data_IF_772685322404
#
_entry.id   IF_772685322404
#
_cell.length_a   1.000
_cell.length_b   1.000
_cell.length_c   1.000
_cell.angle_alpha   90.00
_cell.angle_beta   90.00
_cell.angle_gamma   90.00
#
_symmetry.space_group_name_H-M   'P 1'
#
loop_
_entity.id
_entity.type
_entity.pdbx_description
1 polymer ?
#
# COMPACT_ATOMS: atom_id res chain seq x y z
N UNK A 1 -33.64 5.83 6.40
CA UNK A 1 -33.52 5.92 7.95
C UNK A 1 -33.10 7.27 7.97
N UNK A 2 -32.73 7.48 9.28
CA UNK A 2 -31.64 8.75 9.86
C UNK A 2 -30.28 8.72 9.47
N UNK A 3 -29.92 7.04 9.28
CA UNK A 3 -28.99 6.67 8.83
C UNK A 3 -28.69 7.24 7.14
N UNK A 4 -29.45 6.61 6.48
CA UNK A 4 -29.51 6.61 4.86
C UNK A 4 -28.96 7.89 4.38
N UNK A 5 -29.91 9.03 5.32
CA UNK A 5 -29.59 10.62 4.94
C UNK A 5 -28.14 11.18 5.59
N UNK A 6 -27.89 10.40 7.31
CA UNK A 6 -26.67 10.91 7.75
C UNK A 6 -25.28 10.53 6.86
N UNK A 7 -25.63 9.20 6.43
CA UNK A 7 -23.98 8.69 6.02
C UNK A 7 -23.07 9.37 4.54
N UNK A 8 -24.36 9.80 3.80
CA UNK A 8 -23.80 10.98 2.88
C UNK A 8 -23.00 12.16 3.45
N UNK A 9 -24.14 12.75 4.25
CA UNK A 9 -23.07 14.30 4.79
C UNK A 9 -21.98 14.14 5.67
N UNK A 10 -21.73 12.32 6.03
CA UNK A 10 -20.70 12.07 7.35
C UNK A 10 -19.43 11.79 6.34
N UNK A 11 -19.39 11.10 4.81
CA UNK A 11 -18.88 10.54 4.40
C UNK A 11 -18.16 11.92 3.78
N UNK A 12 -19.02 12.65 3.19
CA UNK A 12 -18.41 13.78 2.03
C UNK A 12 -17.57 14.95 3.00
N UNK A 13 -18.22 15.42 4.47
CA UNK A 13 -17.63 16.02 4.86
C UNK A 13 -16.39 15.47 5.38
N UNK A 14 -16.51 13.84 5.87
CA UNK A 14 -14.98 13.49 5.91
C UNK A 14 -13.99 12.79 4.96
N UNK A 15 -14.32 13.21 3.94
CA UNK A 15 -13.31 12.45 2.64
C UNK A 15 -14.00 13.41 1.39
N UNK A 16 -14.29 14.79 1.24
CA UNK A 16 -15.08 15.21 0.06
C UNK A 16 -13.41 16.13 -0.53
N UNK A 17 -12.90 16.47 0.42
CA UNK A 17 -11.75 17.44 -0.04
C UNK A 17 -10.13 16.71 -0.09
N UNK A 18 -10.46 15.09 0.37
CA UNK A 18 -9.60 14.17 -0.39
C UNK A 18 -9.97 13.27 -1.88
N UNK A 19 -11.29 13.48 -2.11
CA UNK A 19 -11.48 12.69 -3.11
C UNK A 19 -12.06 13.47 -4.33
N UNK A 20 -11.82 15.10 -4.21
CA UNK A 20 -12.38 15.82 -4.89
C UNK A 20 -11.97 15.90 -6.20
N UNK A 21 -10.49 15.55 -6.77
CA UNK A 21 -10.00 14.68 -7.80
C UNK A 21 -10.44 13.59 -8.89
N UNK A 22 -11.40 12.86 -8.30
CA UNK A 22 -11.60 11.41 -8.64
C UNK A 22 -12.72 11.61 -9.61
N UNK A 23 -13.69 12.60 -9.52
CA UNK A 23 -15.24 12.82 -10.33
C UNK A 23 -16.07 11.72 -9.62
N UNK A 24 -15.87 11.47 -8.60
CA UNK A 24 -16.71 10.92 -7.68
C UNK A 24 -18.31 10.76 -7.16
N UNK A 25 -19.16 10.61 -7.16
CA UNK A 25 -20.61 10.27 -6.94
C UNK A 25 -20.54 9.77 -5.81
N UNK A 26 -21.03 10.41 -4.29
CA UNK A 26 -21.93 10.42 -2.89
C UNK A 26 -23.33 10.34 -2.58
N UNK A 27 -23.22 8.83 -2.01
CA UNK A 27 -24.80 9.19 -1.51
C UNK A 27 -25.63 7.80 -2.40
N UNK A 28 -26.96 7.30 -2.19
CA UNK A 28 -27.59 6.33 -2.81
C UNK A 28 -27.55 6.63 -4.33
N UNK A 29 -27.01 5.31 -4.99
CA UNK A 29 -27.02 5.19 -6.35
C UNK A 29 -27.36 3.95 -6.52
N UNK A 30 -27.98 3.81 -8.09
CA UNK A 30 -28.21 2.66 -8.89
C UNK A 30 -26.66 2.30 -9.54
N UNK A 31 -25.90 0.91 -9.11
CA UNK A 31 -24.68 0.66 -9.44
C UNK A 31 -25.21 -0.93 -10.62
N UNK A 32 -23.78 -0.96 -11.42
CA UNK A 32 -23.49 -1.96 -12.26
C UNK A 32 -23.68 -2.95 -11.52
N UNK A 33 -24.33 -4.30 -11.81
CA UNK A 33 -24.04 -5.47 -11.97
C UNK A 33 -23.93 -6.58 -12.80
N UNK A 34 -24.14 -5.89 -13.83
CA UNK A 34 -24.20 -6.78 -15.03
C UNK A 34 -24.75 -6.61 -16.34
N UNK A 35 -24.63 -7.20 -17.60
CA UNK A 35 -24.73 -6.72 -18.38
C UNK A 35 -25.64 -7.90 -19.33
N UNK A 36 -26.98 -7.78 -20.05
CA UNK A 36 -27.58 -8.79 -20.54
C UNK A 36 -27.84 -8.56 -22.40
N UNK A 37 -27.60 -9.59 -23.04
CA UNK A 37 -28.32 -8.64 -24.47
C UNK A 37 -29.67 -9.56 -24.66
N UNK A 38 -30.14 -8.98 -25.37
CA UNK A 38 -31.88 -9.42 -25.73
C UNK A 38 -32.44 -9.12 -27.02
N UNK A 39 -31.01 -10.00 -27.65
CA UNK A 39 -31.11 -10.48 -29.04
C UNK A 39 -31.21 -11.56 -29.16
N UNK A 40 -31.74 -12.14 -30.47
CA UNK A 40 -32.08 -13.54 -31.47
C UNK A 40 -31.78 -13.21 -32.71
N UNK A 41 -31.19 -14.59 -33.30
CA UNK A 41 -30.76 -14.66 -34.52
C UNK A 41 -32.10 -13.66 -36.01
N UNK A 42 -33.30 -13.81 -35.62
CA UNK A 42 -34.73 -13.29 -36.25
C UNK A 42 -34.94 -11.70 -35.13
N UNK A 43 -34.29 -11.31 -34.31
CA UNK A 43 -34.66 -10.24 -33.85
C UNK A 43 -33.42 -9.24 -33.51
N UNK A 44 -32.81 -8.58 -33.99
CA UNK A 44 -31.82 -7.30 -34.08
C UNK A 44 -32.10 -6.27 -33.52
N UNK A 45 -32.39 -5.74 -31.94
CA UNK A 45 -32.75 -4.96 -31.87
C UNK A 45 -30.71 -4.15 -31.69
N UNK A 46 -31.13 -2.59 -31.67
CA UNK A 46 -30.29 -1.90 -32.14
C UNK A 46 -29.93 -2.18 -30.18
N UNK A 47 -28.50 -1.85 -30.74
CA UNK A 47 -27.17 -2.69 -29.74
C UNK A 47 -27.42 -3.53 -29.47
N UNK A 48 -27.73 -4.75 -29.89
CA UNK A 48 -27.72 -5.93 -29.65
C UNK A 48 -28.96 -6.10 -28.48
N UNK A 49 -29.45 -5.04 -28.02
CA UNK A 49 -30.79 -5.59 -27.07
C UNK A 49 -29.96 -5.22 -25.89
N UNK A 50 -29.28 -4.14 -25.57
CA UNK A 50 -28.47 -4.36 -24.20
C UNK A 50 -29.47 -3.51 -23.28
N UNK A 51 -28.96 -4.82 -22.13
CA UNK A 51 -29.96 -3.87 -21.06
C UNK A 51 -28.61 -4.35 -19.93
N UNK A 52 -28.91 -3.36 -19.06
CA UNK A 52 -27.97 -3.50 -17.78
C UNK A 52 -28.83 -3.82 -16.69
N UNK A 53 -28.05 -4.82 -15.79
CA UNK A 53 -28.32 -5.06 -14.44
C UNK A 53 -28.09 -4.14 -13.28
N UNK A 54 -28.59 -3.83 -12.49
CA UNK A 54 -28.26 -2.83 -11.64
C UNK A 54 -28.93 -3.15 -10.42
N UNK A 55 -28.39 -2.68 -8.95
CA UNK A 55 -28.74 -2.94 -7.71
C UNK A 55 -29.33 -1.25 -7.36
N UNK A 56 -30.06 -1.08 -6.53
CA UNK A 56 -30.20 0.04 -5.45
C UNK A 56 -29.18 -0.07 -4.58
N UNK A 57 -28.59 0.59 -3.82
CA UNK A 57 -27.86 0.76 -2.32
C UNK A 57 -28.25 2.19 -1.66
N UNK A 58 -28.31 2.23 -0.50
CA UNK A 58 -28.70 3.10 0.46
C UNK A 58 -27.26 3.87 0.31
N UNK A 59 -26.08 3.92 0.37
CA UNK A 59 -25.14 4.75 0.01
C UNK A 59 -24.19 4.16 -1.14
N UNK A 60 -23.68 5.32 -1.97
CA UNK A 60 -22.56 4.75 -2.74
C UNK A 60 -21.10 6.01 -2.61
N UNK A 61 -20.26 5.33 -2.16
CA UNK A 61 -19.00 6.15 -3.40
C UNK A 61 -18.31 5.63 -4.45
N UNK A 62 -19.05 6.24 -5.42
CA UNK A 62 -18.93 5.45 -7.09
C UNK A 62 -18.51 6.25 -8.32
N UNK A 63 -18.46 6.12 -9.44
CA UNK A 63 -18.30 6.73 -10.47
C UNK A 63 -19.18 6.42 -11.78
N UNK A 64 -19.71 7.56 -12.00
CA UNK A 64 -20.66 7.16 -13.09
C UNK A 64 -20.04 6.98 -14.38
N UNK A 65 -20.64 5.95 -14.93
CA UNK A 65 -20.02 5.33 -15.98
C UNK A 65 -21.61 5.24 -17.54
N UNK A 66 -20.76 5.26 -18.59
CA UNK A 66 -21.71 5.51 -19.83
C UNK A 66 -21.29 4.16 -20.58
N UNK A 67 -22.11 3.32 -21.06
CA UNK A 67 -21.89 2.38 -21.48
C UNK A 67 -22.69 1.75 -23.31
N UNK A 68 -21.90 2.01 -24.15
CA UNK A 68 -22.64 2.34 -25.47
C UNK A 68 -22.27 0.93 -26.19
N UNK A 69 -23.17 -0.12 -26.44
CA UNK A 69 -23.56 -1.03 -27.43
C UNK A 69 -23.77 -0.76 -28.90
N UNK A 70 -23.65 -1.18 -29.86
CA UNK A 70 -23.69 -1.08 -31.45
C UNK A 70 -23.04 -2.35 -31.84
N UNK A 71 -23.82 -2.75 -33.20
CA UNK A 71 -23.46 -3.13 -33.93
C UNK A 71 -22.37 -3.27 -35.57
N UNK A 72 -22.11 -1.72 -35.21
CA UNK A 72 -21.10 -1.08 -36.21
C UNK A 72 -20.13 -0.55 -35.36
N UNK A 73 -19.09 -0.77 -36.11
CA UNK A 73 -17.94 0.08 -35.38
C UNK A 73 -17.63 1.18 -34.59
N UNK A 74 -18.39 2.19 -35.80
CA UNK A 74 -18.39 3.84 -35.72
C UNK A 74 -19.52 4.32 -34.51
N UNK A 75 -20.14 3.34 -33.82
CA UNK A 75 -20.99 3.14 -33.19
C UNK A 75 -22.44 3.96 -33.24
N UNK A 76 -22.88 4.23 -34.63
CA UNK A 76 -23.94 4.07 -35.28
C UNK A 76 -25.20 3.48 -34.70
N UNK A 77 -26.61 3.65 -34.94
CA UNK A 77 -27.49 3.31 -34.51
C UNK A 77 -27.04 2.10 -33.03
N UNK A 78 -26.57 2.85 -31.56
CA UNK A 78 -26.53 2.28 -30.98
C UNK A 78 -27.74 2.46 -30.00
N UNK A 79 -27.20 1.80 -28.97
CA UNK A 79 -27.79 2.45 -27.44
C UNK A 79 -26.65 2.79 -26.64
N UNK A 80 -27.27 3.43 -25.65
CA UNK A 80 -26.38 3.60 -24.66
C UNK A 80 -27.61 4.01 -23.43
N UNK A 81 -26.70 3.40 -22.28
CA UNK A 81 -27.18 3.21 -21.06
C UNK A 81 -26.36 4.07 -20.07
N UNK A 82 -26.78 4.12 -18.97
CA UNK A 82 -26.12 4.77 -17.89
C UNK A 82 -25.82 4.54 -16.69
N UNK A 83 -25.04 4.17 -15.95
CA UNK A 83 -24.87 3.43 -14.33
C UNK A 83 -23.69 3.92 -13.70
N UNK A 84 -23.04 3.26 -12.66
CA UNK A 84 -22.65 3.69 -11.80
C UNK A 84 -21.75 2.29 -11.47
N UNK A 85 -20.29 2.78 -11.05
CA UNK A 85 -19.20 1.45 -10.65
C UNK A 85 -19.14 2.04 -9.55
N UNK A 86 -19.79 1.32 -8.53
CA UNK A 86 -19.31 1.43 -6.96
C UNK A 86 -17.91 0.98 -6.43
N UNK A 87 -17.34 1.89 -5.53
CA UNK A 87 -16.14 1.20 -4.96
C UNK A 87 -16.41 0.90 -3.56
N UNK A 88 -17.05 1.81 -3.16
CA UNK A 88 -18.06 1.16 -1.85
C UNK A 88 -19.15 1.17 -1.59
N UNK A 89 -20.18 0.47 -1.13
CA UNK A 89 -21.51 0.15 -0.80
C UNK A 89 -21.55 0.04 0.27
N UNK A 90 -22.86 0.57 0.85
CA UNK A 90 -23.29 0.19 2.20
C UNK A 90 -24.63 0.41 2.06
N UNK A 91 -25.40 -0.60 2.80
CA UNK A 91 -27.07 -1.14 2.95
C UNK A 91 -27.10 -0.60 4.57
N UNK A 92 -28.23 0.43 4.91
CA UNK A 92 -28.26 0.40 6.07
C UNK A 92 -29.64 0.40 6.24
N UNK A 93 -29.87 -0.43 7.52
CA UNK A 93 -30.71 -1.26 8.12
C UNK A 93 -31.12 -0.88 9.75
N UNK A 94 -32.70 -0.57 9.78
CA UNK A 94 -33.16 -0.43 11.34
C UNK A 94 -33.08 -1.51 12.06
N UNK A 95 -32.70 -2.34 11.42
CA UNK A 95 -32.08 -4.21 12.13
C UNK A 95 -31.99 -5.31 11.20
N UNK A 96 -31.31 -6.42 11.72
CA UNK A 96 -30.63 -6.77 11.13
C UNK A 96 -31.12 -8.77 11.33
N UNK A 97 -32.25 -9.03 10.38
CA UNK A 97 -32.12 -10.32 10.78
C UNK A 97 -31.51 -11.39 9.48
N UNK A 98 -32.29 -12.56 9.85
CA UNK A 98 -31.38 -13.93 8.64
C UNK A 98 -31.73 -13.37 7.27
N UNK A 99 -33.27 -13.18 7.08
CA UNK A 99 -33.59 -12.83 5.28
C UNK A 99 -32.67 -11.88 4.81
N UNK A 100 -32.69 -10.78 5.54
CA UNK A 100 -32.07 -9.50 5.29
C UNK A 100 -30.65 -9.93 4.96
N UNK A 101 -29.98 -10.53 6.21
CA UNK A 101 -28.45 -10.63 5.81
C UNK A 101 -28.10 -11.75 4.76
N UNK A 102 -28.99 -12.62 4.38
CA UNK A 102 -28.85 -13.83 2.93
C UNK A 102 -28.89 -12.56 1.84
N UNK A 103 -30.09 -11.70 1.71
CA UNK A 103 -30.50 -10.82 0.45
C UNK A 103 -29.04 -10.05 0.09
N UNK A 104 -28.64 -9.53 1.13
CA UNK A 104 -27.25 -8.93 1.61
C UNK A 104 -26.00 -9.20 1.12
N UNK A 105 -25.75 -10.56 1.34
CA UNK A 105 -24.91 -11.62 1.11
C UNK A 105 -24.60 -11.29 -0.44
N UNK A 106 -25.86 -12.08 -1.14
CA UNK A 106 -26.20 -11.98 -2.24
C UNK A 106 -26.30 -11.39 -3.36
N UNK A 107 -26.44 -9.89 -2.64
CA UNK A 107 -26.28 -8.25 -3.54
C UNK A 107 -24.82 -7.88 -3.23
N UNK A 108 -23.94 -8.54 -2.17
CA UNK A 108 -22.54 -7.94 -1.90
C UNK A 108 -21.82 -9.02 -3.22
N UNK A 109 -22.56 -10.24 -3.37
CA UNK A 109 -21.85 -11.46 -4.46
C UNK A 109 -21.91 -10.86 -6.01
N UNK A 110 -22.87 -10.26 -6.05
CA UNK A 110 -23.49 -9.41 -7.54
C UNK A 110 -22.55 -8.24 -8.00
N UNK A 111 -22.47 -7.11 -7.02
CA UNK A 111 -21.76 -6.01 -6.84
C UNK A 111 -20.26 -6.78 -7.21
N UNK A 112 -19.41 -7.36 -6.59
CA UNK A 112 -18.30 -7.73 -6.29
C UNK A 112 -18.13 -8.46 -7.68
N UNK A 113 -18.79 -9.91 -8.14
CA UNK A 113 -18.89 -9.68 -9.61
C UNK A 113 -18.81 -8.79 -10.45
N UNK A 114 -19.06 -7.83 -10.67
CA UNK A 114 -19.08 -6.51 -11.22
C UNK A 114 -17.72 -6.05 -11.17
N UNK A 115 -17.15 -5.69 -9.95
CA UNK A 115 -16.99 -5.18 -9.23
C UNK A 115 -15.43 -5.83 -8.49
N UNK A 116 -14.83 -6.34 -8.47
CA UNK A 116 -13.83 -7.11 -7.67
C UNK A 116 -13.09 -6.53 -6.81
N UNK A 117 -12.71 -5.17 -6.65
CA UNK A 117 -12.36 -4.36 -5.77
C UNK A 117 -13.26 -3.78 -4.79
N UNK A 118 -14.61 -3.71 -5.28
CA UNK A 118 -15.85 -2.75 -4.51
C UNK A 118 -15.83 -3.54 -2.88
N UNK A 119 -16.17 -2.55 -2.19
CA UNK A 119 -16.52 -2.88 -0.90
C UNK A 119 -17.82 -2.80 -0.45
N UNK A 120 -18.35 -3.70 0.23
CA UNK A 120 -19.71 -3.67 0.98
C UNK A 120 -20.18 -4.45 2.13
N UNK A 121 -20.53 -2.88 2.32
CA UNK A 121 -20.68 -2.73 4.25
C UNK A 121 -22.13 -2.89 4.33
N UNK A 122 -22.69 -3.69 5.57
CA UNK A 122 -24.11 -3.78 5.87
C UNK A 122 -23.94 -2.96 7.25
N UNK A 123 -24.69 -1.50 7.49
CA UNK A 123 -24.47 -0.82 8.62
C UNK A 123 -26.08 -1.05 9.13
N UNK A 124 -26.20 -1.27 10.36
CA UNK A 124 -27.43 -1.96 11.31
C UNK A 124 -27.23 -1.27 12.28
N UNK A 125 -28.19 -0.53 12.85
CA UNK A 125 -29.32 0.26 14.15
C UNK A 125 -28.93 -1.00 15.55
N UNK A 126 -29.55 -1.91 14.53
CA UNK A 126 -30.10 -3.09 15.58
C UNK A 126 -29.58 -4.94 14.88
N UNK A 127 -29.17 -5.49 16.11
CA UNK A 127 -28.81 -7.08 15.57
C UNK A 127 -30.35 -7.89 16.19
N UNK A 128 -30.75 -8.62 15.64
CA UNK A 128 -32.07 -9.34 15.69
C UNK A 128 -31.99 -10.60 15.02
N UNK A 129 -31.24 -11.45 15.44
CA UNK A 129 -30.50 -12.55 15.11
C UNK A 129 -29.50 -12.68 15.84
N UNK A 130 -28.90 -14.14 15.74
CA UNK A 130 -27.61 -14.67 16.53
C UNK A 130 -26.66 -14.06 15.70
N UNK A 131 -25.44 -13.67 16.11
CA UNK A 131 -24.55 -13.44 15.42
C UNK A 131 -24.32 -14.55 14.71
N UNK A 132 -23.53 -14.52 13.04
CA UNK A 132 -23.15 -15.46 12.24
C UNK A 132 -21.91 -14.93 11.90
N UNK A 133 -20.92 -15.74 11.23
CA UNK A 133 -19.57 -15.37 10.70
C UNK A 133 -19.57 -15.20 9.39
N UNK A 134 -19.20 -13.66 9.06
CA UNK A 134 -19.30 -12.99 7.47
C UNK A 134 -18.30 -13.23 6.74
N UNK A 135 -17.02 -14.64 6.81
CA UNK A 135 -16.07 -14.64 6.32
C UNK A 135 -16.24 -15.56 5.59
N UNK A 136 -17.46 -16.26 5.35
CA UNK A 136 -18.22 -17.24 4.27
C UNK A 136 -19.06 -16.78 3.16
N UNK A 137 -18.88 -15.19 3.30
CA UNK A 137 -19.89 -14.30 2.49
C UNK A 137 -18.80 -13.09 1.73
N UNK A 138 -19.60 -12.46 0.44
CA UNK A 138 -18.80 -11.57 0.37
C UNK A 138 -19.06 -10.26 0.81
N UNK A 139 -19.62 -10.05 1.93
CA UNK A 139 -19.99 -9.00 2.84
C UNK A 139 -18.35 -8.43 3.21
N UNK A 140 -18.03 -7.14 3.51
CA UNK A 140 -16.87 -7.15 4.14
C UNK A 140 -16.94 -7.14 5.31
N UNK A 141 -18.37 -6.17 5.77
CA UNK A 141 -18.50 -6.01 7.30
C UNK A 141 -19.55 -6.07 7.64
N UNK A 142 -20.05 -5.79 8.90
CA UNK A 142 -21.01 -5.90 8.93
C UNK A 142 -20.87 -4.90 10.55
N UNK A 143 -21.46 -3.86 10.55
CA UNK A 143 -21.60 -2.87 11.37
C UNK A 143 -22.99 -2.43 12.13
N UNK A 144 -22.92 -3.13 12.97
CA UNK A 144 -23.95 -2.66 14.37
C UNK A 144 -23.39 -1.26 15.36
N UNK A 145 -24.85 -0.78 14.56
CA UNK A 145 -24.12 1.17 15.62
C UNK A 145 -24.58 0.97 16.29
N UNK A 146 -25.49 0.03 17.30
CA UNK A 146 -26.27 0.48 18.57
C UNK A 146 -25.93 -1.22 19.21
N UNK A 147 -25.31 -1.27 20.67
CA UNK A 147 -24.91 -2.01 21.31
C UNK A 147 -25.59 -2.66 22.48
N UNK A 148 -26.56 -3.25 21.65
CA UNK A 148 -28.01 -3.67 22.11
C UNK A 148 -28.75 -4.39 21.10
N UNK A 149 -29.75 -4.74 21.84
CA UNK A 149 -31.13 -5.74 20.90
C UNK A 149 -32.23 -4.69 20.94
N UNK A 150 -32.84 -5.07 19.57
CA UNK A 150 -33.60 -4.74 19.30
C UNK A 150 -34.99 -4.53 20.44
N UNK A 151 -36.03 -3.26 20.24
CA UNK A 151 -36.69 -3.90 21.37
C UNK A 151 -37.96 -4.99 20.33
N UNK A 152 -38.74 -5.85 21.40
CA UNK A 152 -38.95 -6.64 20.86
C UNK A 152 -40.86 -6.57 20.53
N UNK A 153 -40.91 -7.26 19.46
CA UNK A 153 -42.25 -6.87 18.56
C UNK A 153 -43.13 -6.15 19.02
N UNK A 154 -43.54 -7.68 20.20
CA UNK A 154 -44.92 -6.97 21.28
C UNK A 154 -44.97 -6.05 21.70
N UNK A 155 -43.84 -5.27 21.80
CA UNK A 155 -43.50 -3.81 22.71
C UNK A 155 -44.02 -3.10 21.25
N UNK A 156 -43.21 -3.08 20.36
CA UNK A 156 -43.24 -2.19 19.30
C UNK A 156 -44.66 -2.07 18.08
N UNK A 157 -45.09 -3.32 18.83
CA UNK A 157 -46.37 -3.00 17.99
C UNK A 157 -47.51 -1.87 18.73
N UNK A 158 -47.01 -1.36 19.99
CA UNK A 158 -47.60 -0.53 20.44
C UNK A 158 -47.23 1.28 19.43
N UNK A 159 -46.22 1.16 18.94
CA UNK A 159 -45.90 2.11 17.74
C UNK A 159 -46.68 1.81 16.76
N UNK A 160 -47.30 1.18 16.38
CA UNK A 160 -48.33 1.12 15.15
C UNK A 160 -49.10 2.02 14.85
N UNK A 161 -49.85 2.77 15.80
CA UNK A 161 -50.55 3.78 15.61
C UNK A 161 -50.57 5.43 15.70
N UNK A 162 -50.69 6.34 15.22
CA UNK A 162 -50.80 7.68 15.74
C UNK A 162 -50.59 7.82 17.05
N UNK A 163 -51.91 7.37 17.60
CA UNK A 163 -52.13 7.58 19.42
C UNK A 163 -51.01 6.81 20.30
N UNK A 164 -50.75 5.61 20.10
CA UNK A 164 -49.61 4.73 20.05
C UNK A 164 -48.52 5.17 20.30
N UNK A 165 -47.56 5.76 19.15
CA UNK A 165 -46.74 6.60 19.26
C UNK A 165 -46.79 7.66 19.92
N UNK A 166 -47.59 8.71 19.96
CA UNK A 166 -48.00 9.48 21.25
C UNK A 166 -47.59 9.23 22.55
N UNK A 167 -48.73 8.28 22.96
CA UNK A 167 -48.73 7.59 24.22
C UNK A 167 -47.30 6.95 24.77
N UNK A 168 -46.35 6.21 23.67
CA UNK A 168 -45.20 5.21 24.07
C UNK A 168 -44.10 6.57 23.85
N UNK A 169 -44.17 7.57 23.34
CA UNK A 169 -42.74 8.81 23.01
C UNK A 169 -41.80 8.50 24.10
N UNK A 170 -42.31 8.63 25.20
CA UNK A 170 -41.03 8.80 26.51
C UNK A 170 -40.55 7.56 26.47
N UNK A 171 -40.89 6.31 26.70
CA UNK A 171 -40.34 4.61 26.60
C UNK A 171 -39.42 4.84 25.44
N UNK A 172 -39.35 5.64 24.28
CA UNK A 172 -39.14 5.45 22.98
C UNK A 172 -37.60 6.44 23.11
N UNK A 173 -38.23 7.14 23.52
CA UNK A 173 -36.55 8.51 23.94
C UNK A 173 -35.98 7.75 24.56
N UNK A 174 -36.37 7.55 25.92
CA UNK A 174 -35.22 6.79 26.93
C UNK A 174 -34.71 5.26 26.32
N UNK A 175 -35.64 4.69 25.19
CA UNK A 175 -34.84 4.10 24.57
C UNK A 175 -33.67 3.86 23.74
N UNK A 176 -33.59 5.19 23.08
CA UNK A 176 -33.00 5.15 22.43
C UNK A 176 -31.37 6.26 23.10
N UNK A 177 -31.78 6.98 24.25
CA UNK A 177 -30.99 7.50 25.06
C UNK A 177 -30.32 6.61 25.93
N UNK A 178 -30.38 5.35 26.39
CA UNK A 178 -29.74 4.21 27.26
C UNK A 178 -29.23 3.75 26.26
N UNK A 179 -29.56 3.45 24.63
CA UNK A 179 -28.50 2.83 23.47
C UNK A 179 -28.22 3.97 22.93
N UNK A 180 -27.40 4.48 23.04
CA UNK A 180 -27.05 5.60 21.97
C UNK A 180 -26.09 5.11 20.90
N UNK A 181 -26.35 6.13 19.20
CA UNK A 181 -25.08 5.13 18.45
C UNK A 181 -23.75 5.39 18.59
N UNK A 182 -23.29 4.19 18.63
CA UNK A 182 -21.31 4.31 18.61
C UNK A 182 -20.53 5.07 17.81
N UNK A 183 -20.17 5.94 18.22
CA UNK A 183 -19.34 6.77 17.31
C UNK A 183 -18.28 6.23 16.95
N UNK A 184 -17.50 4.84 17.13
CA UNK A 184 -16.39 4.23 17.06
C UNK A 184 -17.33 3.50 16.24
N UNK A 185 -17.91 2.86 15.41
CA UNK A 185 -18.22 2.36 14.33
C UNK A 185 -18.37 3.28 13.18
N UNK A 186 -19.00 4.31 13.08
CA UNK A 186 -18.22 5.36 12.06
C UNK A 186 -17.43 5.81 12.01
N UNK A 187 -16.60 5.82 12.88
CA UNK A 187 -15.11 5.87 12.96
C UNK A 187 -14.51 4.98 12.29
N UNK A 188 -14.66 3.56 12.76
CA UNK A 188 -14.06 2.29 11.83
C UNK A 188 -14.70 2.50 10.44
N UNK A 189 -15.71 2.69 10.30
CA UNK A 189 -16.69 2.77 8.38
C UNK A 189 -15.17 3.96 7.76
N UNK A 190 -15.23 5.14 8.81
CA UNK A 190 -14.30 6.02 7.83
C UNK A 190 -13.13 5.96 7.70
N UNK A 191 -12.44 5.16 8.72
CA UNK A 191 -10.81 5.18 9.36
C UNK A 191 -10.85 4.23 8.21
N UNK A 192 -11.01 2.80 8.44
CA UNK A 192 -10.08 1.75 8.12
C UNK A 192 -11.05 1.28 7.05
N UNK A 193 -12.15 1.76 6.56
CA UNK A 193 -13.13 1.22 5.47
C UNK A 193 -13.25 1.88 4.33
N UNK A 194 -13.15 3.69 4.70
CA UNK A 194 -13.39 4.30 3.26
C UNK A 194 -11.86 4.90 3.03
N UNK A 195 -11.01 4.99 4.17
CA UNK A 195 -9.48 5.02 3.63
C UNK A 195 -9.11 4.10 2.68
N UNK A 196 -9.47 3.06 2.81
CA UNK A 196 -9.01 2.15 1.62
C UNK A 196 -9.41 2.51 0.18
N UNK A 197 -10.07 3.46 0.07
CA UNK A 197 -10.61 3.91 -1.48
C UNK A 197 -9.39 4.26 -1.56
N UNK A 198 -8.37 4.81 -1.08
CA UNK A 198 -6.83 5.14 -2.01
C UNK A 198 -6.38 4.12 -2.52
N UNK A 199 -6.88 2.90 -1.45
CA UNK A 199 -6.17 1.63 -1.63
C UNK A 199 -7.23 0.77 -2.64
N UNK A 200 -7.16 1.06 -4.23
CA UNK A 200 -6.29 0.96 -5.66
C UNK A 200 -4.79 1.18 -4.92
N UNK A 201 -4.24 0.43 -4.88
CA UNK A 201 -2.99 0.00 -4.43
C UNK A 201 -2.38 0.82 -5.26
N UNK A 202 -1.81 2.11 -4.72
CA UNK A 202 -1.07 3.27 -5.86
C UNK A 202 0.29 2.12 -5.48
N UNK A 203 0.49 2.02 -7.27
CA UNK A 203 1.69 0.88 -7.73
C UNK A 203 2.95 1.38 -7.27
N UNK A 204 3.39 0.34 -6.80
CA UNK A 204 5.05 0.21 -5.84
C UNK A 204 5.66 0.82 -7.17
N UNK A 205 6.50 2.11 -6.31
CA UNK A 205 7.49 3.04 -7.25
C UNK A 205 8.12 1.82 -7.45
N UNK A 206 9.01 1.87 -9.00
CA UNK A 206 9.92 1.12 -9.62
C UNK A 206 11.14 1.65 -9.67
N UNK A 207 12.08 1.69 -9.42
CA UNK A 207 13.41 2.22 -9.43
C UNK A 207 14.08 1.49 -9.77
N UNK A 208 15.56 1.81 -9.86
CA UNK A 208 16.99 1.13 -10.56
C UNK A 208 18.21 1.68 -9.80
N UNK A 209 18.91 0.85 -9.20
CA UNK A 209 20.25 1.12 -8.73
C UNK A 209 21.20 1.39 -10.10
N UNK A 210 21.49 2.81 -10.62
CA UNK A 210 22.13 2.74 -11.64
C UNK A 210 23.55 3.90 -11.01
N UNK A 211 24.48 3.85 -12.29
CA UNK A 211 25.46 4.69 -12.15
C UNK A 211 25.27 6.33 -12.90
N UNK A 212 25.24 7.27 -12.75
CA UNK A 212 25.09 8.42 -13.38
C UNK A 212 25.25 8.79 -15.19
N UNK A 213 26.26 8.17 -15.13
CA UNK A 213 26.73 7.98 -16.82
C UNK A 213 25.87 7.09 -17.31
N UNK A 214 25.01 6.16 -16.43
CA UNK A 214 24.24 5.15 -17.46
C UNK A 214 22.69 5.72 -17.33
N UNK A 215 22.71 6.90 -16.42
CA UNK A 215 21.37 7.63 -17.14
C UNK A 215 20.52 7.67 -18.24
N UNK A 216 21.12 8.21 -19.38
CA UNK A 216 20.61 8.08 -20.73
C UNK A 216 20.49 6.91 -21.56
N UNK A 217 20.94 5.68 -21.26
CA UNK A 217 20.43 4.49 -21.67
C UNK A 217 19.55 3.81 -21.00
N UNK A 218 19.33 4.06 -19.73
CA UNK A 218 18.21 4.09 -19.35
C UNK A 218 16.52 3.35 -20.13
N UNK A 219 16.25 2.51 -19.67
CA UNK A 219 14.46 2.47 -20.13
C UNK A 219 13.30 3.55 -19.93
N UNK A 220 12.62 4.60 -20.13
CA UNK A 220 11.77 5.10 -19.68
C UNK A 220 10.80 4.43 -18.99
N UNK A 221 10.41 5.02 -18.00
CA UNK A 221 8.82 4.37 -16.79
C UNK A 221 9.86 4.11 -16.22
N UNK A 222 10.54 4.38 -15.27
CA UNK A 222 11.29 3.63 -14.23
C UNK A 222 10.58 5.32 -13.04
N UNK A 223 10.23 5.09 -11.93
CA UNK A 223 9.82 6.66 -11.24
C UNK A 223 11.08 7.12 -10.50
N UNK A 224 12.03 6.18 -10.06
CA UNK A 224 13.04 6.97 -9.63
C UNK A 224 14.43 6.11 -9.91
N UNK A 225 15.65 6.77 -9.47
CA UNK A 225 16.63 6.58 -9.78
C UNK A 225 17.64 6.22 -8.12
N UNK A 226 18.42 5.11 -7.70
CA UNK A 226 18.85 4.85 -6.86
C UNK A 226 20.22 4.76 -6.99
N UNK A 227 21.10 5.54 -6.65
CA UNK A 227 22.79 5.74 -6.56
C UNK A 227 23.69 5.35 -5.70
N UNK A 228 24.56 5.01 -5.80
CA UNK A 228 25.57 4.61 -4.55
C UNK A 228 26.40 6.14 -4.14
N UNK A 229 25.92 6.30 -2.85
CA UNK A 229 26.44 7.34 -1.64
C UNK A 229 28.44 7.09 -1.80
N UNK A 230 29.13 5.86 -1.91
CA UNK A 230 30.31 6.68 -1.62
C UNK A 230 31.24 6.97 -2.72
N UNK A 231 30.35 6.56 -4.23
CA UNK A 231 30.65 6.88 -5.42
C UNK A 231 30.13 8.37 -5.93
N UNK A 232 28.88 8.24 -5.83
CA UNK A 232 27.92 9.58 -6.40
C UNK A 232 28.20 10.73 -5.46
N UNK A 233 28.09 10.97 -4.35
CA UNK A 233 28.03 11.86 -2.98
C UNK A 233 28.86 11.90 -2.65
N UNK A 234 30.82 11.06 -3.19
CA UNK A 234 31.99 11.19 -2.39
C UNK A 234 31.98 11.67 -1.09
N UNK A 235 31.40 11.39 0.20
CA UNK A 235 31.24 12.12 1.50
C UNK A 235 32.64 12.49 1.86
N UNK A 236 33.67 11.93 1.55
CA UNK A 236 35.44 11.60 1.53
C UNK A 236 36.14 13.26 1.25
N UNK A 237 35.16 13.61 -0.12
CA UNK A 237 35.79 14.45 -0.38
C UNK A 237 35.25 15.98 0.06
N UNK A 238 35.97 17.12 0.25
CA UNK A 238 35.57 18.26 0.50
C UNK A 238 34.46 19.00 -0.57
N UNK A 239 33.89 19.80 -0.05
CA UNK A 239 32.51 20.42 -0.15
C UNK A 239 32.36 20.78 -1.92
N UNK A 240 33.79 21.72 -1.77
CA UNK A 240 33.86 22.53 -3.46
C UNK A 240 34.10 21.30 -4.28
N UNK A 241 34.60 20.25 -4.13
CA UNK A 241 34.41 18.90 -5.03
C UNK A 241 33.59 18.48 -5.31
N UNK A 242 32.81 18.18 -4.39
CA UNK A 242 31.16 18.18 -4.63
C UNK A 242 30.35 19.00 -5.31
N UNK A 243 30.42 19.88 -4.86
CA UNK A 243 29.26 21.45 -6.08
C UNK A 243 29.23 21.14 -7.18
N UNK A 244 30.86 20.79 -7.99
CA UNK A 244 30.51 20.45 -9.12
C UNK A 244 29.92 19.31 -9.51
N UNK A 245 29.76 18.41 -8.81
CA UNK A 245 29.30 16.92 -9.13
C UNK A 245 27.97 16.75 -8.67
N UNK A 246 27.27 17.66 -8.28
CA UNK A 246 25.50 18.27 -7.76
C UNK A 246 25.11 18.46 -8.85
N UNK A 247 25.53 19.39 -9.09
CA UNK A 247 24.75 20.06 -10.56
C UNK A 247 24.27 19.15 -11.67
N UNK A 248 25.99 18.25 -11.83
CA UNK A 248 25.18 16.91 -12.43
C UNK A 248 24.12 15.92 -12.34
N UNK A 249 23.85 15.93 -10.94
CA UNK A 249 23.22 15.05 -10.29
C UNK A 249 21.35 15.42 -10.25
N UNK A 250 21.44 16.88 -9.77
CA UNK A 250 20.26 17.39 -9.91
C UNK A 250 19.70 17.31 -11.57
N UNK A 251 20.69 17.22 -12.27
CA UNK A 251 19.83 17.25 -13.97
C UNK A 251 19.47 15.97 -14.34
N UNK A 252 19.63 14.67 -13.39
CA UNK A 252 19.26 13.54 -13.58
C UNK A 252 17.75 12.92 -13.60
N UNK A 253 17.12 12.40 -14.45
CA UNK A 253 15.63 12.09 -14.58
C UNK A 253 15.64 10.27 -15.13
N UNK A 254 14.74 9.83 -13.83
CA UNK A 254 13.54 10.65 -13.38
C UNK A 254 14.43 10.80 -11.34
N UNK A 255 14.17 11.51 -11.09
CA UNK A 255 14.40 11.88 -9.94
C UNK A 255 15.14 10.80 -8.68
N UNK A 256 16.34 11.20 -8.35
CA UNK A 256 16.85 10.52 -7.11
C UNK A 256 16.14 10.44 -5.88
N UNK A 257 15.82 9.06 -5.87
CA UNK A 257 14.90 9.20 -4.02
C UNK A 257 15.68 8.25 -3.44
N UNK A 258 16.45 7.07 -3.74
CA UNK A 258 17.03 6.62 -3.01
C UNK A 258 18.67 6.18 -2.89
N UNK A 259 19.23 6.01 -2.34
CA UNK A 259 20.98 5.67 -2.32
C UNK A 259 21.22 4.04 -1.77
N UNK A 260 22.13 3.77 -2.26
CA UNK A 260 22.67 2.35 -1.93
C UNK A 260 24.52 2.18 -1.61
N UNK A 261 25.09 1.97 -1.17
CA UNK A 261 26.33 1.58 -0.92
C UNK A 261 26.85 2.66 -0.02
N UNK A 262 26.07 2.69 0.88
CA UNK A 262 26.26 4.14 2.05
C UNK A 262 27.21 4.41 2.38
N UNK A 263 28.35 3.35 3.30
CA UNK A 263 29.74 3.72 3.44
C UNK A 263 30.85 2.35 2.35
N UNK A 264 31.58 3.20 2.42
CA UNK A 264 33.20 2.32 1.54
C UNK A 264 33.72 1.71 2.47
N UNK A 265 34.15 0.43 1.80
CA UNK A 265 35.11 -0.52 3.05
C UNK A 265 35.74 -0.25 4.04
N UNK A 266 36.65 0.64 2.94
CA UNK A 266 38.11 1.90 3.47
C UNK A 266 37.81 2.46 4.93
N UNK A 267 36.75 2.53 4.94
CA UNK A 267 36.09 3.38 6.41
C UNK A 267 35.47 2.19 7.12
N UNK A 268 35.79 2.05 8.17
CA UNK A 268 35.81 0.74 8.80
C UNK A 268 34.47 1.38 10.21
N UNK A 269 33.33 0.55 10.26
CA UNK A 269 32.48 0.68 11.16
C UNK A 269 32.45 -0.42 12.67
N UNK A 270 33.60 -1.18 12.25
CA UNK A 270 33.99 -2.05 13.79
C UNK A 270 35.13 -2.78 13.79
N UNK A 271 35.85 -2.79 14.74
CA UNK A 271 36.92 -3.10 15.24
C UNK A 271 37.55 -2.22 16.53
N UNK A 272 38.83 -2.25 16.52
CA UNK A 272 39.60 -1.42 17.46
C UNK A 272 39.47 -0.03 17.18
N UNK A 273 40.04 -0.04 15.52
CA UNK A 273 40.78 1.40 15.66
C UNK A 273 39.46 2.24 14.65
N UNK A 274 38.43 1.55 14.91
CA UNK A 274 37.39 2.88 14.14
C UNK A 274 37.53 3.96 14.54
N UNK A 275 37.92 4.98 13.15
CA UNK A 275 38.07 6.62 13.17
C UNK A 275 36.71 7.05 13.47
N UNK A 276 36.12 7.52 14.67
CA UNK A 276 34.68 7.80 14.81
C UNK A 276 34.76 8.96 14.43
N UNK A 277 35.57 9.83 14.34
CA UNK A 277 35.73 11.61 14.08
C UNK A 277 35.25 10.93 12.60
N UNK A 278 35.87 11.04 11.88
CA UNK A 278 35.93 10.32 10.19
C UNK A 278 34.60 10.15 10.09
N UNK A 279 33.79 8.61 10.71
CA UNK A 279 33.08 8.21 10.49
C UNK A 279 31.39 9.39 10.42
N UNK A 280 31.88 10.44 11.95
CA UNK A 280 30.90 11.33 12.09
C UNK A 280 31.07 12.47 10.80
N UNK A 281 31.99 12.64 10.48
CA UNK A 281 32.08 13.50 9.49
C UNK A 281 31.54 13.31 7.74
N UNK A 282 31.68 12.10 7.86
CA UNK A 282 31.08 10.92 6.73
C UNK A 282 29.91 10.73 6.91
N UNK A 283 29.33 10.57 7.75
CA UNK A 283 27.91 10.69 7.78
C UNK A 283 27.16 12.02 7.70
N UNK A 284 27.47 12.72 8.21
CA UNK A 284 27.15 14.07 8.03
C UNK A 284 26.73 14.87 6.86
N UNK A 285 27.96 14.57 5.91
CA UNK A 285 27.90 14.97 4.46
C UNK A 285 27.18 13.87 3.68
N UNK A 286 27.42 12.85 4.02
CA UNK A 286 26.53 11.75 3.12
C UNK A 286 24.89 12.36 2.82
N UNK A 287 24.48 12.25 4.36
CA UNK A 287 23.15 12.75 4.81
C UNK A 287 22.75 14.14 4.45
N UNK A 288 23.73 14.95 4.13
CA UNK A 288 22.98 16.51 3.72
C UNK A 288 23.12 16.14 2.35
N UNK A 289 23.99 15.74 1.76
CA UNK A 289 24.32 15.69 0.20
C UNK A 289 22.99 15.01 -0.63
N UNK A 290 22.41 13.43 0.43
CA UNK A 290 21.46 13.07 -0.37
C UNK A 290 19.85 13.80 0.27
N UNK A 291 20.04 14.30 1.16
CA UNK A 291 19.02 15.14 1.17
C UNK A 291 18.75 16.17 0.45
N UNK A 292 19.84 17.33 -0.13
CA UNK A 292 20.14 17.79 -0.93
C UNK A 292 19.62 17.83 -2.64
N UNK A 293 19.65 16.21 -3.17
CA UNK A 293 19.07 15.57 -4.02
C UNK A 293 17.61 15.25 -4.04
N UNK A 294 17.00 15.70 -2.50
CA UNK A 294 15.93 15.00 -2.35
C UNK A 294 15.66 13.41 -2.57
N UNK A 295 16.58 12.89 -1.86
CA UNK A 295 16.64 11.33 -1.12
C UNK A 295 15.02 10.92 -0.05
N UNK A 296 14.89 9.89 -0.15
CA UNK A 296 14.01 9.64 0.87
C UNK A 296 14.73 8.24 1.26
N UNK A 297 15.97 7.55 1.16
CA UNK A 297 16.24 6.33 1.58
C UNK A 297 17.69 6.17 1.31
N UNK A 298 18.34 5.70 2.41
CA UNK A 298 19.49 5.49 2.33
C UNK A 298 20.34 3.91 3.19
N UNK A 299 20.63 3.28 2.12
CA UNK A 299 20.72 1.70 2.33
C UNK A 299 22.45 1.49 2.82
N UNK A 300 22.01 0.91 4.20
CA UNK A 300 23.03 0.71 4.59
C UNK A 300 23.15 -0.86 4.63
N UNK A 301 23.98 -1.28 3.77
CA UNK A 301 24.49 -2.78 3.16
C UNK A 301 25.92 -2.80 3.57
N UNK A 302 27.20 -2.15 2.93
CA UNK A 302 28.08 -1.73 3.32
C UNK A 302 28.97 -2.57 3.71
N UNK A 303 29.32 -3.98 3.21
CA UNK A 303 29.57 -5.41 4.02
C UNK A 303 30.64 -5.23 4.26
N UNK A 304 32.01 -4.72 3.10
CA UNK A 304 33.44 -4.12 3.60
C UNK A 304 33.34 -3.33 4.78
N UNK A 305 32.70 -2.18 5.04
CA UNK A 305 32.92 -1.39 6.14
C UNK A 305 32.27 -1.82 7.81
N UNK A 306 31.49 -3.37 7.64
CA UNK A 306 30.61 -3.73 8.53
C UNK A 306 31.37 -5.02 9.50
N UNK A 307 32.29 -5.43 8.22
CA UNK A 307 32.97 -6.80 8.59
C UNK A 307 33.90 -6.83 9.45
N UNK A 308 33.25 -7.94 10.87
CA UNK A 308 33.67 -8.09 11.88
C UNK A 308 34.80 -9.16 11.48
N UNK A 309 36.17 -8.00 11.98
CA UNK A 309 37.29 -9.05 11.84
C UNK A 309 37.38 -10.22 12.40
N UNK A 310 38.36 -11.11 11.84
CA UNK A 310 38.83 -12.28 12.88
C UNK A 310 39.45 -12.02 14.16
N UNK A 311 38.60 -12.73 14.68
CA UNK A 311 39.13 -12.70 16.17
C UNK A 311 38.30 -11.56 17.50
N UNK A 312 37.50 -10.61 16.38
CA UNK A 312 37.04 -9.78 16.90
C UNK A 312 35.77 -10.09 18.04
N UNK A 313 35.07 -9.43 18.93
CA UNK A 313 34.10 -9.83 19.18
C UNK A 313 32.68 -9.62 18.61
N UNK A 314 31.91 -10.14 18.37
CA UNK A 314 30.26 -9.95 17.47
C UNK A 314 29.46 -9.29 17.84
N UNK A 315 30.06 -9.28 19.82
CA UNK A 315 29.33 -8.39 20.77
C UNK A 315 29.45 -7.10 20.56
N UNK A 316 30.97 -6.90 21.08
CA UNK A 316 31.11 -5.47 20.92
C UNK A 316 30.83 -4.89 19.17
N UNK A 317 30.96 -5.71 18.07
CA UNK A 317 30.71 -5.41 17.00
C UNK A 317 29.42 -4.56 16.74
N UNK A 318 28.20 -5.19 17.17
CA UNK A 318 26.92 -5.32 17.15
C UNK A 318 26.60 -4.11 18.46
N UNK A 319 27.58 -3.74 19.00
CA UNK A 319 27.78 -2.56 19.80
C UNK A 319 28.27 -1.22 19.08
N UNK A 320 29.09 -1.52 18.30
CA UNK A 320 29.72 -0.61 17.48
C UNK A 320 28.64 -0.21 16.16
N UNK A 321 27.61 -1.09 15.91
CA UNK A 321 26.49 -0.70 14.88
C UNK A 321 25.52 -0.29 15.17
N UNK A 322 25.10 -0.30 16.08
CA UNK A 322 24.19 0.51 16.94
C UNK A 322 24.60 1.51 17.30
N UNK A 323 26.48 2.11 17.44
CA UNK A 323 26.05 3.28 17.58
C UNK A 323 26.60 4.04 16.46
N UNK A 324 27.10 3.53 15.69
CA UNK A 324 26.74 3.95 13.81
C UNK A 324 25.69 4.62 13.97
N UNK A 325 24.42 3.89 13.64
CA UNK A 325 22.96 3.65 12.96
C UNK A 325 22.01 4.49 14.02
N UNK A 326 22.63 4.57 15.45
CA UNK A 326 22.28 5.82 16.25
C UNK A 326 22.86 7.20 15.82
N UNK A 327 23.84 7.66 15.50
CA UNK A 327 24.49 8.42 15.03
C UNK A 327 23.45 8.65 13.55
N UNK A 328 23.79 8.20 12.65
CA UNK A 328 22.73 8.34 11.19
C UNK A 328 21.19 8.77 11.88
N UNK A 329 20.93 8.31 12.40
CA UNK A 329 19.24 8.36 13.02
C UNK A 329 19.34 10.09 13.06
N UNK A 330 20.09 10.36 13.99
CA UNK A 330 20.73 11.61 14.61
C UNK A 330 20.40 12.58 13.47
N UNK A 331 21.09 12.54 12.25
CA UNK A 331 21.45 13.43 11.16
C UNK A 331 20.14 12.90 10.06
N UNK A 332 19.57 11.78 10.21
CA UNK A 332 18.42 11.94 9.02
C UNK A 332 17.56 12.37 9.51
N UNK A 333 17.30 12.41 11.01
CA UNK A 333 15.56 13.17 11.11
C UNK A 333 15.55 14.68 10.68
N UNK A 334 16.96 15.22 10.62
CA UNK A 334 16.50 16.58 9.85
C UNK A 334 16.03 16.80 8.54
N UNK A 335 15.86 15.66 7.73
CA UNK A 335 16.15 15.65 6.66
C UNK A 335 14.83 14.47 5.96
N UNK A 336 14.58 13.65 7.19
CA UNK A 336 13.21 13.14 6.53
C UNK A 336 13.47 11.65 5.77
N UNK A 337 14.99 11.35 5.93
CA UNK A 337 15.70 10.31 5.59
C UNK A 337 15.41 9.11 6.52
N UNK A 338 14.58 7.85 5.53
CA UNK A 338 15.26 6.62 6.13
C UNK A 338 16.49 6.15 6.20
N UNK A 339 17.19 5.30 6.76
CA UNK A 339 18.07 4.34 7.65
C UNK A 339 17.67 3.30 6.56
N UNK A 340 17.78 2.48 5.87
CA UNK A 340 17.58 0.86 5.67
C UNK A 340 18.79 -0.03 5.71
N UNK A 341 18.96 -0.34 6.63
CA UNK A 341 19.40 -1.70 6.92
C UNK A 341 19.45 -2.98 6.33
N UNK A 342 20.14 -3.46 5.23
CA UNK A 342 20.68 -4.75 4.36
C UNK A 342 21.09 -5.61 4.81
N UNK A 343 20.54 -6.24 4.99
CA UNK A 343 21.27 -7.87 5.17
C UNK A 343 21.73 -8.48 4.16
N UNK A 344 22.77 -8.73 4.13
CA UNK A 344 23.66 -9.50 3.12
C UNK A 344 23.94 -10.62 3.37
N UNK A 345 24.12 -11.78 2.51
CA UNK A 345 24.55 -12.89 2.11
C UNK A 345 26.04 -13.32 2.93
N UNK A 346 26.38 -14.30 3.40
CA UNK A 346 27.43 -14.93 4.16
C UNK A 346 28.76 -14.79 3.62
N UNK A 347 28.58 -15.15 2.00
CA UNK A 347 29.92 -14.35 0.92
C UNK A 347 29.73 -12.55 0.72
N UNK A 348 29.40 -11.56 1.08
CA UNK A 348 29.52 -10.84 0.94
C UNK A 348 29.89 -10.17 2.93
N UNK A 349 29.18 -10.43 3.61
CA UNK A 349 29.52 -9.84 5.18
C UNK A 349 28.90 -11.36 6.17
N UNK A 350 29.75 -11.42 7.32
CA UNK A 350 29.70 -11.88 8.21
C UNK A 350 28.69 -11.83 9.32
N UNK A 351 28.05 -10.55 9.35
CA UNK A 351 26.83 -10.37 10.19
C UNK A 351 25.98 -9.11 9.66
N UNK A 352 24.50 -9.68 10.12
CA UNK A 352 23.55 -8.89 10.09
C UNK A 352 23.03 -9.71 8.30
N UNK A 353 22.86 -11.06 8.74
CA UNK A 353 22.71 -11.91 7.10
C UNK A 353 20.98 -12.79 7.09
N UNK A 354 20.48 -12.08 7.51
CA UNK A 354 19.07 -12.62 7.81
C UNK A 354 18.11 -11.05 7.89
N UNK A 355 16.73 -11.36 7.20
CA UNK A 355 16.16 -9.93 7.90
C UNK A 355 15.59 -10.11 9.13
N UNK A 356 15.28 -10.54 9.59
CA UNK A 356 15.02 -10.77 11.30
C UNK A 356 16.38 -10.50 12.12
N UNK A 357 17.79 -10.48 11.78
CA UNK A 357 18.81 -9.77 12.34
C UNK A 357 19.09 -8.47 11.64
N UNK A 358 18.65 -8.15 10.81
CA UNK A 358 18.34 -6.52 10.32
C UNK A 358 17.48 -5.72 11.53
N UNK A 359 16.11 -6.42 11.82
CA UNK A 359 15.07 -6.03 12.50
C UNK A 359 15.57 -6.09 13.84
N UNK A 360 16.25 -6.68 14.53
CA UNK A 360 16.84 -6.97 15.76
C UNK A 360 17.91 -5.75 15.88
N UNK A 361 18.19 -5.79 14.95
CA UNK A 361 19.70 -4.34 15.22
C UNK A 361 18.80 -2.98 14.93
N UNK A 362 17.99 -2.86 14.03
CA UNK A 362 16.93 -1.91 14.00
C UNK A 362 16.11 -1.57 15.70
N UNK A 363 15.55 -2.85 16.21
CA UNK A 363 15.41 -2.70 17.42
C UNK A 363 16.49 -2.27 18.40
N UNK A 364 17.22 -2.56 18.15
CA UNK A 364 18.39 -2.45 19.13
C UNK A 364 19.15 -0.45 19.22
N UNK A 365 18.89 -0.18 18.19
CA UNK A 365 19.06 1.39 18.19
C UNK A 365 17.65 2.21 18.14
N UNK A 366 16.72 1.20 18.58
CA UNK A 366 15.45 1.94 19.20
C UNK A 366 14.58 3.49 18.15
N UNK A 367 15.13 3.44 17.02
CA UNK A 367 14.64 4.96 16.32
C UNK A 367 14.32 4.62 14.92
N UNK A 368 13.20 6.08 15.03
CA UNK A 368 12.16 5.87 13.72
C UNK A 368 12.78 5.93 12.46
N UNK A 369 14.10 6.37 12.01
CA UNK A 369 14.78 7.08 11.32
C UNK A 369 15.69 5.89 10.90
N UNK A 370 15.77 4.85 11.55
CA UNK A 370 15.74 3.20 11.39
C UNK A 370 15.16 2.48 10.49
N UNK A 371 15.02 1.26 9.80
CA UNK A 371 14.15 0.48 9.01
C UNK A 371 15.40 -0.31 8.47
N UNK A 372 14.31 -1.50 7.62
CA UNK A 372 15.64 -2.54 7.33
C UNK A 372 15.07 -2.87 5.58
N UNK A 373 15.91 -3.30 4.80
CA UNK A 373 15.36 -3.43 3.68
C UNK A 373 15.49 -4.83 3.23
N UNK A 374 14.87 -5.40 2.42
CA UNK A 374 14.31 -6.68 1.83
C UNK A 374 15.51 -6.59 0.55
N UNK A 375 16.32 -7.37 0.15
CA UNK A 375 16.80 -7.69 -0.81
C UNK A 375 16.62 -9.29 -1.33
N UNK A 376 15.44 -9.92 -2.05
CA UNK A 376 15.58 -10.91 -3.03
C UNK A 376 16.89 -11.95 -3.13
N UNK A 377 17.79 -11.06 -3.35
CA UNK A 377 19.13 -11.86 -3.94
C UNK A 377 19.54 -13.08 -2.83
N UNK A 378 19.62 -11.74 -1.66
CA UNK A 378 20.54 -12.04 -0.17
C UNK A 378 19.88 -12.90 0.34
N UNK A 379 17.85 -12.84 0.46
CA UNK A 379 17.26 -14.23 0.65
C UNK A 379 17.43 -15.27 0.24
N UNK A 380 17.73 -15.00 -1.01
CA UNK A 380 17.37 -16.89 -1.83
C UNK A 380 19.10 -17.24 -1.99
N UNK A 381 19.71 -16.43 -1.47
CA UNK A 381 21.32 -16.97 -1.32
C UNK A 381 21.43 -17.46 -0.09
N UNK A 382 20.79 -17.11 1.09
CA UNK A 382 20.70 -17.30 2.29
C UNK A 382 19.61 -18.23 2.81
N UNK A 383 19.09 -18.83 1.55
CA UNK A 383 17.63 -19.90 1.60
C UNK A 383 16.98 -19.20 2.83
N UNK A 384 16.68 -18.06 2.83
CA UNK A 384 16.11 -17.27 4.01
C UNK A 384 14.29 -17.74 3.49
N UNK A 385 13.84 -17.45 3.99
CA UNK A 385 12.15 -17.60 3.61
C UNK A 385 11.52 -16.32 3.92
N UNK A 386 10.97 -15.81 2.52
CA UNK A 386 10.34 -14.40 2.12
C UNK A 386 9.20 -13.78 3.15
N UNK A 387 8.70 -15.01 3.88
CA UNK A 387 7.68 -14.77 5.20
C UNK A 387 8.29 -14.49 6.43
N UNK A 388 9.83 -14.51 6.51
CA UNK A 388 9.97 -13.42 7.72
C UNK A 388 9.78 -11.91 7.31
N UNK A 389 9.43 -11.23 5.91
CA UNK A 389 8.72 -10.46 6.11
C UNK A 389 7.30 -10.05 7.17
N UNK A 390 6.50 -11.26 6.64
CA UNK A 390 5.38 -11.15 7.22
C UNK A 390 5.03 -10.82 9.44
N UNK A 391 6.67 -11.79 9.17
CA UNK A 391 6.73 -11.60 10.95
C UNK A 391 6.84 -10.61 11.32
N UNK A 392 7.81 -9.31 10.78
CA UNK A 392 7.82 -7.88 10.97
C UNK A 392 7.62 -7.80 9.87
N UNK A 393 6.56 -7.19 9.61
CA UNK A 393 6.69 -6.03 8.45
C UNK A 393 6.73 -4.20 8.55
N UNK A 394 6.65 -4.13 9.64
CA UNK A 394 6.44 -2.71 10.21
C UNK A 394 7.79 -1.82 10.08
N UNK A 395 8.85 -2.88 9.83
CA UNK A 395 10.38 -2.77 10.18
C UNK A 395 11.02 -2.51 8.44
N UNK A 396 10.26 -2.72 7.73
CA UNK A 396 10.16 -3.15 6.26
C UNK A 396 10.16 -1.82 5.59
N UNK A 397 11.41 -0.74 4.94
CA UNK A 397 10.95 0.75 4.13
C UNK A 397 11.42 0.64 2.83
N UNK A 398 12.27 -0.16 2.31
CA UNK A 398 12.93 -0.39 0.94
C UNK A 398 13.21 -2.32 0.42
N UNK A 399 12.79 -1.78 -0.33
CA UNK A 399 13.12 -3.68 -1.44
C UNK A 399 14.60 -3.27 -2.65
N UNK A 400 15.26 -4.24 -2.40
CA UNK A 400 15.97 -4.60 -3.65
C UNK A 400 15.66 -5.97 -4.56
N UNK A 401 15.14 -5.62 -5.82
CA UNK A 401 14.88 -6.49 -6.84
C UNK A 401 16.02 -6.81 -7.70
N UNK A 402 16.14 -8.34 -7.55
CA UNK A 402 16.72 -9.02 -8.70
C UNK A 402 16.24 -10.34 -9.13
N UNK A 403 16.63 -10.91 -9.89
CA UNK A 403 16.05 -12.42 -10.52
C UNK A 403 17.81 -13.03 -10.01
N UNK A 404 17.47 -14.23 -10.12
CA UNK A 404 18.12 -16.07 -10.77
C UNK A 404 19.73 -15.85 -10.84
N UNK A 405 21.09 -15.80 -10.30
CA UNK A 405 22.47 -15.22 -10.67
C UNK A 405 22.20 -14.10 -10.44
N UNK A 406 21.67 -13.52 -9.84
CA UNK A 406 21.86 -11.69 -9.18
C UNK A 406 21.43 -10.71 -10.64
N UNK A 407 20.61 -11.17 -11.55
CA UNK A 407 20.21 -10.87 -13.00
C UNK A 407 18.79 -10.10 -12.90
N UNK A 408 18.39 -9.22 -14.13
CA UNK A 408 16.96 -8.33 -14.14
C UNK A 408 16.09 -9.24 -13.97
N UNK A 409 14.81 -9.01 -13.54
CA UNK A 409 13.91 -9.59 -12.70
C UNK A 409 13.02 -10.02 -13.94
N UNK A 410 12.49 -11.19 -13.80
CA UNK A 410 11.58 -11.98 -14.78
C UNK A 410 12.65 -12.56 -15.89
N UNK A 411 14.39 -12.28 -16.07
CA UNK A 411 15.06 -13.44 -16.08
C UNK A 411 15.56 -14.98 -15.58
N UNK A 412 14.76 -15.40 -14.58
CA UNK A 412 14.92 -16.21 -14.09
C UNK A 412 14.16 -16.95 -13.45
N UNK A 413 14.19 -17.99 -11.93
CA UNK A 413 12.65 -18.13 -11.55
C UNK A 413 12.79 -18.08 -9.75
N UNK A 414 13.71 -16.94 -9.34
CA UNK A 414 13.48 -16.24 -8.18
C UNK A 414 12.12 -16.01 -7.73
N UNK A 415 11.21 -16.12 -6.76
CA UNK A 415 10.22 -16.02 -6.36
C UNK A 415 9.22 -15.07 -6.10
N UNK A 416 9.14 -13.96 -7.24
CA UNK A 416 9.24 -12.37 -7.72
C UNK A 416 7.58 -12.17 -6.88
N UNK A 417 6.68 -13.35 -7.98
CA UNK A 417 5.63 -13.10 -7.55
C UNK A 417 4.97 -13.27 -5.97
N UNK A 418 5.48 -14.10 -5.59
CA UNK A 418 5.36 -14.37 -3.41
C UNK A 418 5.88 -13.06 -3.01
N UNK A 419 7.21 -12.63 -3.03
CA UNK A 419 7.24 -11.41 -3.21
C UNK A 419 6.45 -9.96 -2.89
N UNK A 420 5.79 -10.15 -3.73
CA UNK A 420 5.01 -8.81 -4.28
C UNK A 420 3.53 -9.30 -3.83
N UNK A 421 3.82 -10.65 -3.73
CA UNK A 421 1.88 -11.31 -3.04
C UNK A 421 2.32 -10.40 -1.60
N UNK A 422 3.27 -10.81 -0.77
CA UNK A 422 3.79 -9.94 0.22
C UNK A 422 3.85 -8.69 1.14
N UNK A 423 4.45 -8.16 0.13
CA UNK A 423 4.44 -6.29 -0.23
C UNK A 423 2.52 -5.91 -0.12
N UNK A 424 1.98 -6.35 -0.85
CA UNK A 424 0.47 -6.28 -1.36
C UNK A 424 -0.39 -7.05 0.07
N UNK A 425 0.24 -7.71 0.85
CA UNK A 425 -0.53 -8.12 1.96
C UNK A 425 -0.09 -7.97 3.23
N UNK A 426 0.80 -7.06 3.37
CA UNK A 426 1.61 -5.68 4.15
C UNK A 426 0.93 -4.47 4.10
N UNK A 427 0.03 -4.66 3.23
CA UNK A 427 0.17 -2.58 2.54
C UNK A 427 1.26 -2.33 1.95
N UNK A 428 2.22 -2.58 1.90
CA UNK A 428 3.57 -1.64 1.70
C UNK A 428 3.69 -0.75 1.02
N UNK A 429 4.02 0.79 1.82
CA UNK A 429 4.14 1.74 1.17
C UNK A 429 5.34 2.44 1.16
N UNK A 430 6.29 1.56 0.53
CA UNK A 430 7.82 1.75 0.33
C UNK A 430 7.86 1.77 -1.30
N UNK A 431 9.00 1.84 -1.55
CA UNK A 431 9.61 1.35 -3.16
C UNK A 431 10.51 0.19 -2.87
N UNK A 432 10.38 0.37 -4.36
CA UNK A 432 11.76 -1.20 -4.87
C UNK A 432 12.45 -0.83 -5.70
N UNK A 433 13.90 -1.08 -5.64
CA UNK A 433 15.02 -0.28 -6.84
C UNK A 433 15.57 -2.09 -7.51
N UNK A 434 15.65 -2.10 -8.75
CA UNK A 434 16.68 -3.16 -9.03
C UNK A 434 17.51 -2.88 -8.92
N UNK A 435 18.15 -4.06 -8.57
CA UNK A 435 19.66 -4.15 -7.96
C UNK A 435 20.52 -5.17 -8.66
N UNK A 436 20.63 -5.47 -10.02
CA UNK A 436 21.50 -6.54 -10.58
C UNK A 436 22.43 -6.16 -11.65
N UNK A 437 22.81 -7.11 -12.23
CA UNK A 437 23.87 -7.22 -12.96
C UNK A 437 23.52 -7.34 -14.22
N UNK A 438 23.68 -6.11 -15.35
CA UNK A 438 23.22 -6.14 -16.43
C UNK A 438 23.97 -7.02 -17.33
N UNK A 439 23.67 -7.64 -18.38
CA UNK A 439 24.09 -7.54 -20.09
C UNK A 439 24.36 -6.17 -21.01
N UNK A 440 24.76 -7.17 -21.90
CA UNK A 440 25.50 -5.63 -22.98
C UNK A 440 23.99 -5.04 -23.94
N UNK A 441 23.10 -5.85 -23.64
CA UNK A 441 21.61 -5.04 -23.81
C UNK A 441 20.91 -3.99 -22.93
N UNK A 442 21.98 -3.53 -22.41
CA UNK A 442 21.52 -3.17 -21.06
C UNK A 442 20.05 -2.03 -20.86
N UNK A 443 19.66 -1.59 -22.14
CA UNK A 443 18.15 -0.49 -22.64
C UNK A 443 17.62 -1.23 -22.97
N UNK A 444 17.69 -3.00 -23.52
CA UNK A 444 16.71 -3.70 -23.92
C UNK A 444 16.46 -4.32 -22.54
N UNK A 445 17.07 -4.99 -21.56
CA UNK A 445 17.04 -5.61 -20.27
C UNK A 445 16.54 -5.30 -19.35
N UNK A 446 16.40 -3.72 -19.66
CA UNK A 446 16.02 -2.92 -18.23
C UNK A 446 14.61 -2.52 -18.33
N UNK A 447 14.35 -2.18 -20.32
CA UNK A 447 13.02 -2.27 -20.65
C UNK A 447 12.06 -4.03 -20.44
N UNK A 448 12.90 -5.07 -20.21
CA UNK A 448 11.89 -6.05 -19.95
C UNK A 448 11.79 -6.39 -18.33
N UNK A 449 12.71 -6.00 -17.81
CA UNK A 449 12.68 -6.25 -16.38
C UNK A 449 11.69 -5.05 -15.49
N UNK A 450 11.21 -3.78 -16.30
CA UNK A 450 10.39 -3.18 -15.82
C UNK A 450 8.66 -3.77 -16.11
N UNK A 451 8.63 -4.04 -17.55
CA UNK A 451 7.21 -4.86 -18.15
C UNK A 451 7.19 -5.81 -16.93
N UNK A 452 7.77 -6.65 -16.65
CA UNK A 452 8.08 -7.46 -16.02
C UNK A 452 7.18 -7.15 -14.13
N UNK A 453 7.98 -6.13 -14.09
CA UNK A 453 7.58 -6.02 -12.29
C UNK A 453 6.20 -5.09 -12.06
N UNK A 454 6.28 -3.93 -13.54
CA UNK A 454 4.62 -3.41 -13.70
C UNK A 454 3.44 -4.36 -13.55
N UNK A 455 3.30 -5.89 -13.99
CA UNK A 455 2.75 -6.86 -14.03
C UNK A 455 2.37 -7.22 -12.68
N UNK A 456 3.60 -6.94 -11.71
CA UNK A 456 3.29 -7.37 -10.09
C UNK A 456 3.09 -6.51 -9.24
N UNK A 457 3.51 -5.32 -9.53
CA UNK A 457 3.57 -3.79 -8.78
C UNK A 457 2.07 -3.54 -8.93
N UNK A 458 1.26 -3.26 -10.09
CA UNK A 458 -0.25 -3.62 -10.23
C UNK A 458 -1.23 -4.22 -9.53
#
# INVERSE_FOLDING_TARGET
TIIEEFLPILVTTALGDRLQGYELSFGPARCFSGIRFESAITRVGPGGGMRLREKDHDFVIGRKLFIRASHQADLREGVTAETHIAYVTAECKTNLDKTMFQEAAATALDVKAAVPAARYYLLCEWLDMTPINTSTTAIDEIIILRKAKRIPSNVRAHFSTVAGRRASRGALIEHLESHPLCVDTFTRFLATNCRGIDAMSKPIPIGICISPEKVSALAPGYDHLELAVSSSLIPLEADDVYAARQADLDDLRPRIRAFNLFVPGQLKLVGEDVDWEQVELYVERALHRAANLGGDVVVFGSGGARAVPMGYSRVLAWGQLVRFLSLCAGQAAAHDITIAIEPLNRTECNIITSYLEGVQLAKDVARDEVRVLADIYHFMMEAEPLDHILVEPDWLAHVHLADTGRRWPGSGMYPLERLFAILKEIDYQGRASVECSWGEDFGGETAKALRFLRGLAG
#
